data_IF_639997740645
#
_entry.id   IF_639997740645
#
_cell.length_a   1.000
_cell.length_b   1.000
_cell.length_c   1.000
_cell.angle_alpha   90.00
_cell.angle_beta   90.00
_cell.angle_gamma   90.00
#
_symmetry.space_group_name_H-M   'P 1'
#
loop_
_entity.id
_entity.type
_entity.pdbx_description
1 polymer ?
#
# COMPACT_ATOMS: atom_id res chain seq x y z
N UNK A 1 -14.65 18.49 11.82
CA UNK A 1 -13.26 18.52 10.97
C UNK A 1 -12.21 17.81 11.95
N UNK A 2 -12.73 17.24 13.32
CA UNK A 2 -11.49 16.59 13.96
C UNK A 2 -11.35 15.13 13.57
N UNK A 3 -11.92 14.52 13.11
CA UNK A 3 -12.01 12.65 12.82
C UNK A 3 -11.60 12.82 11.67
N UNK A 4 -10.90 13.74 10.48
CA UNK A 4 -10.05 13.47 9.23
C UNK A 4 -8.46 13.24 9.39
N UNK A 5 -7.80 13.77 10.64
CA UNK A 5 -6.43 13.47 10.58
C UNK A 5 -6.00 11.95 11.80
N UNK A 6 -6.81 11.34 12.01
CA UNK A 6 -6.64 9.79 12.62
C UNK A 6 -6.42 9.47 11.06
N UNK A 7 -7.36 9.33 10.43
CA UNK A 7 -7.55 8.65 8.90
C UNK A 7 -6.38 8.98 8.10
N UNK A 8 -5.99 9.88 8.05
CA UNK A 8 -4.70 10.42 6.94
C UNK A 8 -3.40 9.97 7.60
N UNK A 9 -3.48 9.48 9.22
CA UNK A 9 -2.33 9.33 9.40
C UNK A 9 -2.08 7.73 9.13
N UNK A 10 -3.41 7.00 9.77
CA UNK A 10 -3.39 5.40 9.58
C UNK A 10 -3.17 5.42 7.74
N UNK A 11 -3.57 6.01 6.90
CA UNK A 11 -3.35 5.92 5.50
C UNK A 11 -2.02 5.88 4.74
N UNK A 12 -1.07 7.59 5.91
CA UNK A 12 -0.12 7.40 5.52
C UNK A 12 0.90 6.25 6.27
N UNK A 13 0.90 5.98 7.38
CA UNK A 13 1.58 4.99 8.07
C UNK A 13 1.11 3.25 7.01
N UNK A 14 0.12 3.15 6.53
CA UNK A 14 -0.50 1.85 5.67
C UNK A 14 0.46 2.12 4.42
N UNK A 15 0.50 3.19 3.95
CA UNK A 15 0.92 3.29 2.77
C UNK A 15 2.80 3.55 2.45
N UNK A 16 2.95 4.48 3.63
CA UNK A 16 4.48 4.48 3.93
C UNK A 16 5.28 2.85 4.50
N UNK A 17 4.32 2.31 4.94
CA UNK A 17 4.55 0.37 5.52
C UNK A 17 4.83 -0.04 4.07
N UNK A 18 3.59 0.10 3.18
CA UNK A 18 3.90 -0.86 2.15
C UNK A 18 5.14 -0.19 1.04
N UNK A 19 5.61 1.22 0.78
CA UNK A 19 6.25 1.89 0.41
C UNK A 19 7.78 1.04 1.14
N UNK A 20 7.80 0.72 2.25
CA UNK A 20 9.00 0.81 2.81
C UNK A 20 9.32 -1.34 2.48
N UNK A 21 8.31 -1.74 2.50
CA UNK A 21 8.26 -3.05 2.33
C UNK A 21 8.64 -3.81 0.96
N UNK A 22 8.38 -2.41 -0.07
CA UNK A 22 8.50 -3.09 -1.53
C UNK A 22 9.64 -2.62 -1.63
N UNK A 23 10.42 -1.85 -1.05
CA UNK A 23 11.91 -1.86 -0.74
C UNK A 23 12.67 -2.72 -0.34
N UNK A 24 12.14 -3.71 0.42
CA UNK A 24 12.74 -4.39 1.34
C UNK A 24 12.64 -5.76 0.33
N UNK A 25 11.54 -6.00 -0.31
CA UNK A 25 11.59 -7.36 -0.92
C UNK A 25 12.71 -7.14 -2.68
N UNK A 26 12.45 -6.35 -2.93
CA UNK A 26 13.42 -5.79 -4.09
C UNK A 26 15.00 -6.06 -3.74
N UNK A 27 15.52 -6.13 -2.47
CA UNK A 27 16.96 -6.43 -1.51
C UNK A 27 16.76 -8.34 -1.16
N UNK A 28 15.83 -8.50 -0.98
CA UNK A 28 15.69 -10.17 -0.39
C UNK A 28 15.82 -10.91 -1.71
N UNK A 29 15.65 -10.95 -2.70
CA UNK A 29 15.60 -11.57 -4.55
C UNK A 29 16.95 -11.82 -4.94
N UNK A 30 18.18 -11.40 -4.15
CA UNK A 30 19.55 -11.49 -4.32
C UNK A 30 20.25 -12.56 -3.18
N UNK A 31 20.33 -13.97 -3.83
CA UNK A 31 21.43 -14.79 -3.12
C UNK A 31 20.95 -15.55 -1.95
N UNK A 32 21.59 -16.90 -2.17
CA UNK A 32 21.72 -17.88 -1.50
C UNK A 32 22.75 -17.53 -0.41
N UNK A 33 22.31 -17.70 0.88
CA UNK A 33 23.99 -17.35 1.71
C UNK A 33 25.03 -18.93 1.66
N UNK A 34 26.10 -18.97 0.66
CA UNK A 34 26.98 -19.84 0.97
C UNK A 34 27.46 -19.88 1.96
N UNK A 35 27.55 -21.02 3.04
CA UNK A 35 28.54 -21.19 4.24
C UNK A 35 29.85 -20.50 4.60
N UNK A 36 30.40 -19.67 5.54
CA UNK A 36 31.91 -19.10 5.65
C UNK A 36 32.69 -20.16 6.11
N UNK A 37 33.24 -20.52 5.82
CA UNK A 37 34.86 -21.24 6.24
C UNK A 37 35.56 -20.28 7.04
N UNK A 38 36.09 -20.22 7.97
CA UNK A 38 37.10 -19.47 8.00
C UNK A 38 38.45 -19.49 8.25
N UNK A 39 39.19 -18.87 7.95
CA UNK A 39 41.03 -19.17 7.86
C UNK A 39 41.34 -18.23 6.37
N UNK A 40 41.90 -16.89 6.40
CA UNK A 40 42.89 -16.08 6.22
C UNK A 40 42.94 -14.95 6.00
N UNK A 41 43.85 -14.24 7.04
CA UNK A 41 44.04 -12.59 7.36
C UNK A 41 45.29 -12.44 6.03
N UNK A 42 44.86 -10.87 5.32
CA UNK A 42 45.56 -10.16 4.87
C UNK A 42 45.18 -8.76 4.03
N UNK A 43 45.39 -7.60 4.51
CA UNK A 43 46.16 -6.55 4.14
C UNK A 43 44.89 -6.03 2.56
N UNK A 44 44.37 -4.96 2.85
CA UNK A 44 44.69 -3.25 2.56
C UNK A 44 44.68 -3.78 1.17
N UNK A 45 43.56 -2.59 0.60
CA UNK A 45 43.53 -1.37 -0.16
C UNK A 45 41.99 -0.89 -0.41
N UNK A 46 41.98 0.26 0.31
CA UNK A 46 40.51 1.36 0.27
C UNK A 46 40.41 1.47 -0.94
N UNK A 47 39.28 1.30 -2.01
CA UNK A 47 39.41 1.91 -2.99
C UNK A 47 38.28 0.97 -4.24
N UNK A 48 38.12 -0.57 -3.96
CA UNK A 48 36.85 -1.14 -4.70
C UNK A 48 36.60 -2.19 -4.20
N UNK A 49 35.61 -1.87 -3.19
CA UNK A 49 34.85 -2.76 -2.10
C UNK A 49 33.81 -3.28 -2.60
N UNK A 50 33.21 -2.92 -3.80
CA UNK A 50 31.88 -3.61 -4.13
C UNK A 50 31.88 -4.77 -5.38
N UNK A 51 32.82 -4.59 -6.15
CA UNK A 51 33.02 -5.55 -7.46
C UNK A 51 33.98 -6.96 -6.97
N UNK A 52 35.27 -6.54 -6.33
CA UNK A 52 36.44 -7.35 -5.87
C UNK A 52 35.74 -8.43 -5.58
N UNK A 53 35.09 -8.58 -4.63
CA UNK A 53 33.91 -9.98 -4.23
C UNK A 53 33.84 -11.29 -5.20
N UNK A 54 32.73 -10.68 -6.09
CA UNK A 54 32.19 -10.72 -6.98
C UNK A 54 32.77 -11.43 -8.28
N UNK A 55 34.16 -11.14 -8.34
CA UNK A 55 35.09 -11.24 -9.45
C UNK A 55 36.04 -12.42 -9.22
N UNK A 56 36.39 -11.89 -7.96
CA UNK A 56 36.93 -13.74 -7.07
C UNK A 56 36.50 -14.53 -7.10
N UNK A 57 35.01 -14.48 -6.99
CA UNK A 57 33.66 -16.04 -6.21
C UNK A 57 33.79 -16.72 -8.18
N UNK A 58 33.32 -15.80 -9.32
CA UNK A 58 33.67 -16.30 -10.38
C UNK A 58 34.61 -16.68 -11.06
N UNK A 59 35.74 -15.94 -10.87
CA UNK A 59 37.32 -16.75 -11.37
C UNK A 59 37.52 -18.14 -10.29
N UNK A 60 37.15 -17.87 -9.03
CA UNK A 60 37.45 -19.23 -8.73
C UNK A 60 36.54 -20.51 -9.17
N UNK A 61 35.08 -20.41 -9.25
CA UNK A 61 34.35 -21.22 -9.99
C UNK A 61 34.16 -21.88 -11.45
N UNK A 62 35.17 -20.85 -11.97
CA UNK A 62 35.42 -21.05 -13.59
C UNK A 62 36.51 -22.12 -13.61
N UNK A 63 37.63 -21.86 -12.58
CA UNK A 63 38.61 -22.70 -12.24
C UNK A 63 38.19 -23.68 -12.03
N UNK A 64 37.39 -24.43 -11.28
CA UNK A 64 37.13 -25.30 -10.27
C UNK A 64 36.11 -25.88 -11.63
N UNK A 65 35.45 -25.79 -12.27
CA UNK A 65 34.60 -25.91 -13.44
C UNK A 65 35.66 -26.71 -14.68
N UNK A 66 36.93 -25.69 -14.84
CA UNK A 66 38.08 -26.48 -15.85
C UNK A 66 38.82 -27.43 -15.03
N UNK A 67 38.60 -27.45 -13.86
CA UNK A 67 39.61 -28.47 -12.85
C UNK A 67 38.73 -29.87 -12.83
N UNK A 68 37.12 -29.83 -13.17
CA UNK A 68 36.08 -30.92 -13.04
C UNK A 68 35.96 -31.13 -14.81
N UNK A 69 36.53 -30.56 -15.73
CA UNK A 69 36.44 -30.99 -17.51
C UNK A 69 35.14 -30.83 -17.38
N UNK A 70 34.30 -29.87 -17.01
CA UNK A 70 32.88 -29.56 -17.04
C UNK A 70 32.90 -28.41 -18.35
N UNK A 71 33.91 -27.37 -18.36
CA UNK A 71 34.12 -26.58 -19.31
C UNK A 71 35.50 -26.68 -19.58
N UNK A 72 35.79 -25.95 -20.89
CA UNK A 72 36.98 -26.20 -21.29
C UNK A 72 37.78 -24.51 -20.91
N UNK A 73 39.11 -24.42 -20.81
CA UNK A 73 39.61 -23.43 -20.91
C UNK A 73 39.35 -21.94 -21.73
N UNK A 74 38.99 -22.18 -23.09
CA UNK A 74 38.75 -21.26 -23.80
C UNK A 74 37.33 -20.94 -23.25
N UNK A 75 36.38 -21.50 -23.13
CA UNK A 75 34.64 -21.27 -22.68
C UNK A 75 34.82 -20.37 -21.53
N UNK A 76 35.91 -21.03 -20.22
CA UNK A 76 35.86 -20.00 -19.07
C UNK A 76 36.71 -18.81 -19.18
N UNK A 77 37.47 -18.70 -20.19
CA UNK A 77 37.87 -17.24 -20.84
C UNK A 77 36.78 -16.25 -21.61
N UNK A 78 35.96 -17.39 -22.43
CA UNK A 78 34.66 -16.92 -23.17
C UNK A 78 33.67 -16.14 -21.95
N UNK A 79 33.46 -16.57 -21.10
CA UNK A 79 32.38 -16.46 -19.78
C UNK A 79 33.13 -15.02 -19.18
N UNK A 80 34.04 -15.42 -19.14
CA UNK A 80 34.98 -14.30 -18.03
C UNK A 80 35.14 -12.95 -18.79
N UNK A 81 35.48 -12.89 -20.00
CA UNK A 81 35.07 -11.46 -21.19
C UNK A 81 34.08 -11.35 -21.34
N UNK A 82 32.97 -12.16 -21.18
CA UNK A 82 30.99 -11.71 -21.07
C UNK A 82 30.74 -11.22 -20.09
N UNK A 83 31.64 -11.56 -18.89
CA UNK A 83 30.90 -10.78 -17.49
C UNK A 83 31.63 -9.79 -17.42
N UNK A 84 33.14 -9.52 -17.57
CA UNK A 84 33.70 -8.49 -17.40
C UNK A 84 33.60 -6.82 -18.54
N UNK A 85 32.44 -7.69 -19.96
CA UNK A 85 31.90 -6.41 -20.54
C UNK A 85 30.78 -6.62 -19.89
N UNK A 86 29.36 -7.45 -19.37
CA UNK A 86 28.09 -7.01 -18.96
C UNK A 86 28.59 -6.01 -17.56
N UNK A 87 29.52 -6.33 -16.69
CA UNK A 87 30.09 -5.48 -15.69
C UNK A 87 30.31 -3.56 -16.46
N UNK A 88 31.01 -4.48 -17.22
CA UNK A 88 31.65 -2.11 -17.87
C UNK A 88 30.35 -2.13 -18.74
N UNK A 89 29.25 -2.78 -19.21
CA UNK A 89 27.87 -1.90 -19.93
C UNK A 89 26.91 -1.38 -18.18
N UNK A 90 27.25 -2.40 -17.14
CA UNK A 90 26.00 -1.69 -16.14
C UNK A 90 27.14 -1.04 -15.17
N UNK A 91 28.46 -0.52 -15.52
CA UNK A 91 29.50 0.49 -14.83
C UNK A 91 28.93 2.36 -15.38
N UNK A 92 27.71 2.31 -15.97
CA UNK A 92 27.48 3.30 -15.39
C UNK A 92 27.89 4.28 -14.06
N UNK A 93 28.29 5.46 -13.35
CA UNK A 93 28.44 6.13 -12.35
C UNK A 93 27.48 6.07 -11.69
N UNK A 94 27.47 5.93 -10.53
CA UNK A 94 26.41 5.73 -9.53
C UNK A 94 26.07 7.93 -9.21
N UNK A 95 26.54 8.47 -9.93
CA UNK A 95 26.43 9.85 -10.13
C UNK A 95 24.67 10.32 -11.00
N UNK A 96 25.40 9.62 -12.26
CA UNK A 96 23.96 9.61 -13.36
C UNK A 96 22.62 9.24 -12.95
N UNK A 97 22.32 8.05 -11.61
CA UNK A 97 21.26 7.59 -11.35
C UNK A 97 20.85 8.52 -9.54
N UNK A 98 21.81 9.21 -9.45
CA UNK A 98 21.64 10.36 -8.50
C UNK A 98 20.87 11.28 -8.96
N UNK A 99 21.52 12.02 -9.93
CA UNK A 99 20.86 13.22 -10.38
C UNK A 99 19.51 12.93 -11.23
N UNK A 100 19.32 11.75 -11.86
CA UNK A 100 18.10 11.03 -12.24
C UNK A 100 16.77 11.40 -11.26
N UNK A 101 17.26 10.77 -9.91
CA UNK A 101 16.63 10.42 -8.88
C UNK A 101 15.72 12.08 -8.60
N UNK A 102 16.92 12.96 -8.30
CA UNK A 102 16.83 14.44 -7.37
C UNK A 102 16.05 14.87 -9.35
N UNK A 103 16.34 14.96 -10.03
CA UNK A 103 15.56 15.27 -11.25
C UNK A 103 14.11 15.29 -11.34
N UNK A 104 13.66 13.52 -11.25
CA UNK A 104 12.60 13.24 -11.31
C UNK A 104 11.71 13.76 -9.96
N UNK A 105 12.62 13.76 -8.56
CA UNK A 105 11.61 14.26 -7.41
C UNK A 105 11.25 15.51 -7.85
N UNK A 106 12.33 16.45 -8.11
CA UNK A 106 12.09 18.07 -8.72
C UNK A 106 10.68 17.75 -9.16
N UNK A 107 10.98 17.01 -10.27
CA UNK A 107 9.69 17.00 -11.58
C UNK A 107 8.06 16.97 -10.62
N UNK A 108 8.30 15.71 -9.63
CA UNK A 108 7.03 15.75 -8.86
C UNK A 108 6.62 16.68 -8.46
N UNK A 109 7.80 17.08 -7.45
CA UNK A 109 7.74 18.58 -6.19
C UNK A 109 6.83 19.74 -7.40
N UNK A 110 6.94 19.49 -8.95
CA UNK A 110 6.71 20.98 -9.46
C UNK A 110 5.96 20.82 -10.09
N UNK A 111 5.47 19.68 -11.00
CA UNK A 111 3.83 19.31 -11.22
C UNK A 111 3.01 19.43 -10.05
N UNK A 112 3.05 19.10 -8.74
CA UNK A 112 2.24 18.99 -7.74
C UNK A 112 2.59 20.52 -7.27
N UNK A 113 3.15 21.27 -7.17
CA UNK A 113 2.60 22.86 -6.97
C UNK A 113 1.94 23.30 -8.27
N UNK A 114 2.65 23.38 -9.05
CA UNK A 114 2.03 23.66 -10.36
C UNK A 114 -0.01 23.23 -10.38
N UNK A 115 -0.35 21.97 -10.17
CA UNK A 115 -1.34 21.75 -9.85
C UNK A 115 -2.06 22.43 -8.77
N UNK A 116 -1.90 22.75 -7.99
CA UNK A 116 -2.18 23.46 -6.48
C UNK A 116 -2.06 24.69 -6.70
N UNK A 117 -1.31 25.75 -7.56
CA UNK A 117 -1.39 26.84 -8.21
C UNK A 117 -2.71 26.86 -8.92
N UNK A 118 -2.61 26.02 -9.98
CA UNK A 118 -4.00 26.03 -11.05
C UNK A 118 -5.04 25.91 -9.63
N UNK A 119 -5.52 24.78 -9.04
CA UNK A 119 -6.38 24.82 -8.42
C UNK A 119 -7.03 25.61 -7.81
N UNK A 120 -5.74 26.69 -7.12
CA UNK A 120 -6.29 27.52 -5.96
C UNK A 120 -6.97 29.30 -6.97
N UNK A 121 -6.13 29.19 -8.20
CA UNK A 121 -6.62 30.51 -8.76
C UNK A 121 -7.57 30.36 -9.85
N UNK A 122 -8.26 29.21 -9.85
CA UNK A 122 -9.67 27.83 -10.19
C UNK A 122 -10.68 28.46 -9.14
N UNK A 123 -9.99 28.22 -7.73
CA UNK A 123 -10.84 28.16 -6.79
C UNK A 123 -11.23 29.52 -6.34
N UNK A 124 -10.05 30.93 -6.61
CA UNK A 124 -10.62 32.20 -6.78
C UNK A 124 -11.81 32.72 -7.66
N UNK A 125 -11.87 32.07 -8.70
CA UNK A 125 -12.30 32.69 -9.84
C UNK A 125 -13.32 32.00 -10.39
N UNK A 126 -13.81 30.98 -8.93
CA UNK A 126 -15.11 29.74 -9.46
C UNK A 126 -16.47 30.92 -9.52
N UNK A 127 -16.81 31.37 -8.83
CA UNK A 127 -17.80 32.20 -9.41
C UNK A 127 -18.27 33.38 -10.13
N UNK A 128 -17.13 33.63 -10.74
CA UNK A 128 -17.30 34.25 -12.23
C UNK A 128 -17.48 33.51 -13.24
N UNK A 129 -17.16 32.66 -13.34
CA UNK A 129 -17.21 31.15 -14.08
C UNK A 129 -18.94 30.99 -14.45
N UNK A 130 -19.14 31.13 -15.54
CA UNK A 130 -20.42 30.14 -16.11
C UNK A 130 -21.24 29.27 -15.72
N UNK A 131 -22.23 28.69 -15.44
CA UNK A 131 -22.18 27.25 -15.00
C UNK A 131 -22.04 26.46 -16.20
N UNK A 132 -21.83 26.46 -17.57
CA UNK A 132 -21.31 25.62 -18.62
C UNK A 132 -19.98 25.23 -17.98
N UNK A 133 -18.94 26.60 -18.15
CA UNK A 133 -17.67 26.16 -17.78
C UNK A 133 -17.35 25.72 -16.31
N UNK A 134 -18.30 25.47 -15.41
CA UNK A 134 -17.79 25.02 -13.83
C UNK A 134 -17.83 24.00 -14.44
N UNK A 135 -18.74 23.40 -15.35
CA UNK A 135 -19.49 22.09 -15.38
C UNK A 135 -17.95 21.25 -16.87
N UNK A 136 -17.99 22.13 -17.66
CA UNK A 136 -17.08 21.42 -18.76
C UNK A 136 -15.76 21.61 -18.37
N UNK A 137 -14.86 22.47 -17.39
CA UNK A 137 -13.63 22.01 -16.86
C UNK A 137 -13.33 21.26 -16.35
N UNK A 138 -13.87 20.48 -14.98
CA UNK A 138 -13.42 19.28 -14.28
C UNK A 138 -13.61 17.90 -15.81
N UNK A 139 -15.38 18.37 -16.20
CA UNK A 139 -15.38 16.86 -17.32
C UNK A 139 -14.07 16.65 -18.33
N UNK A 140 -13.55 18.27 -18.90
CA UNK A 140 -12.76 18.06 -20.07
C UNK A 140 -11.07 17.72 -19.36
N UNK A 141 -10.67 17.91 -17.99
CA UNK A 141 -9.67 17.60 -16.96
C UNK A 141 -10.18 16.23 -16.82
N UNK A 142 -11.05 15.44 -16.54
CA UNK A 142 -11.23 13.87 -16.65
C UNK A 142 -10.88 13.54 -17.75
N UNK A 143 -11.14 13.77 -18.77
CA UNK A 143 -11.35 13.40 -20.19
C UNK A 143 -10.07 13.45 -20.67
N UNK A 144 -9.31 14.55 -20.31
CA UNK A 144 -7.86 14.76 -20.76
C UNK A 144 -6.95 13.68 -19.78
N UNK A 145 -7.30 13.44 -18.22
CA UNK A 145 -6.65 12.44 -17.94
C UNK A 145 -6.52 11.19 -17.84
N UNK A 146 -8.07 10.85 -18.22
CA UNK A 146 -8.22 8.88 -19.05
C UNK A 146 -7.32 8.79 -20.42
N UNK A 147 -7.91 10.09 -21.36
CA UNK A 147 -6.79 9.56 -23.03
C UNK A 147 -5.55 9.80 -22.63
N UNK A 148 -4.99 10.37 -21.80
CA UNK A 148 -3.37 10.71 -21.30
C UNK A 148 -3.42 9.19 -20.83
N UNK A 149 -3.64 8.67 -20.15
CA UNK A 149 -3.37 7.37 -18.81
C UNK A 149 -3.47 6.07 -20.56
N UNK A 150 -4.79 6.35 -21.63
CA UNK A 150 -4.59 5.46 -22.28
C UNK A 150 -3.66 5.64 -23.88
N UNK A 151 -3.25 7.05 -23.78
CA UNK A 151 -1.98 7.18 -25.35
C UNK A 151 -0.57 6.31 -24.51
N UNK A 152 -0.40 6.68 -22.90
CA UNK A 152 0.66 5.98 -22.56
C UNK A 152 0.85 4.26 -21.93
N UNK A 153 -0.51 3.43 -22.45
CA UNK A 153 -0.95 2.19 -22.05
C UNK A 153 -0.21 1.27 -22.81
N UNK A 154 0.06 1.66 -24.06
CA UNK A 154 1.01 0.97 -25.63
C UNK A 154 2.23 1.15 -24.63
N UNK A 155 3.17 1.98 -23.74
CA UNK A 155 4.39 2.63 -23.31
C UNK A 155 4.85 1.12 -22.48
N UNK A 156 5.94 0.88 -22.70
CA UNK A 156 6.44 -0.67 -22.36
C UNK A 156 7.56 -0.23 -21.01
N UNK A 157 7.80 0.75 -20.87
CA UNK A 157 8.34 1.66 -19.30
C UNK A 157 7.97 1.28 -18.35
N UNK A 158 8.43 1.16 -17.28
CA UNK A 158 8.56 1.00 -15.74
C UNK A 158 7.75 2.29 -15.46
N UNK A 159 8.23 3.47 -15.88
CA UNK A 159 8.11 4.95 -15.62
C UNK A 159 6.87 5.59 -16.33
N UNK A 160 6.62 5.06 -17.38
CA UNK A 160 5.14 5.31 -18.25
C UNK A 160 4.03 4.45 -17.95
N UNK A 161 4.30 3.07 -17.77
CA UNK A 161 3.09 2.26 -16.24
C UNK A 161 2.78 3.36 -15.27
N UNK A 162 3.80 3.50 -14.71
CA UNK A 162 3.43 4.29 -13.00
C UNK A 162 2.33 5.58 -13.58
N UNK A 163 3.17 6.51 -14.14
CA UNK A 163 2.49 7.91 -15.04
C UNK A 163 0.85 7.47 -14.95
N UNK A 164 0.74 6.65 -16.11
CA UNK A 164 -0.10 5.81 -16.54
C UNK A 164 -1.65 5.74 -15.07
N UNK A 165 -0.87 5.15 -14.37
CA UNK A 165 -1.87 4.45 -12.94
C UNK A 165 -2.23 5.85 -12.28
N UNK A 166 -1.41 6.98 -12.34
CA UNK A 166 -1.87 7.65 -11.43
C UNK A 166 -2.35 8.71 -12.29
N UNK A 167 -2.32 9.13 -13.72
CA UNK A 167 -3.21 9.71 -14.22
C UNK A 167 -4.64 9.40 -14.13
N UNK A 168 -4.81 7.69 -14.23
CA UNK A 168 -6.23 7.42 -13.91
C UNK A 168 -6.97 7.06 -12.54
N UNK A 169 -6.23 7.25 -11.65
CA UNK A 169 -6.40 7.20 -9.99
C UNK A 169 -6.87 9.19 -9.91
N UNK A 170 -6.15 9.61 -10.54
CA UNK A 170 -6.66 11.33 -10.87
C UNK A 170 -7.87 11.65 -11.78
N UNK A 171 -8.48 10.77 -12.79
CA UNK A 171 -9.43 10.62 -13.30
C UNK A 171 -10.27 9.99 -12.96
N UNK A 172 -10.33 9.09 -11.70
CA UNK A 172 -11.46 8.67 -11.10
C UNK A 172 -11.95 9.81 -9.81
N UNK A 173 -11.02 10.79 -9.39
CA UNK A 173 -11.30 12.00 -8.47
C UNK A 173 -11.95 13.22 -9.59
N UNK A 174 -11.35 13.21 -11.11
CA UNK A 174 -11.92 14.51 -11.58
C UNK A 174 -13.49 14.05 -11.92
N UNK A 175 -13.91 12.82 -12.15
CA UNK A 175 -14.90 12.03 -12.19
C UNK A 175 -15.96 12.63 -11.06
N UNK A 176 -15.64 12.35 -9.59
CA UNK A 176 -16.01 12.96 -8.42
C UNK A 176 -16.77 14.26 -8.42
N UNK A 177 -15.80 15.10 -8.94
CA UNK A 177 -15.47 16.64 -9.08
C UNK A 177 -16.52 17.00 -10.20
N UNK A 178 -16.69 16.57 -11.23
CA UNK A 178 -17.06 16.73 -12.83
C UNK A 178 -18.75 16.30 -11.95
N UNK A 179 -19.08 15.09 -11.42
CA UNK A 179 -20.51 14.65 -11.10
C UNK A 179 -20.89 15.56 -10.00
N UNK A 180 -19.56 16.29 -9.07
CA UNK A 180 -20.49 16.94 -7.63
C UNK A 180 -20.77 18.00 -8.56
N UNK A 181 -20.14 18.57 -9.35
CA UNK A 181 -20.53 20.31 -9.72
C UNK A 181 -21.86 19.92 -10.41
N UNK A 182 -22.05 18.82 -11.20
CA UNK A 182 -23.17 18.42 -12.24
C UNK A 182 -24.32 18.54 -11.29
N UNK A 183 -24.18 17.75 -10.19
CA UNK A 183 -25.15 17.60 -8.92
C UNK A 183 -25.51 18.92 -8.27
N UNK A 184 -24.37 19.79 -7.68
CA UNK A 184 -25.53 21.16 -7.48
C UNK A 184 -25.51 22.04 -8.66
N UNK A 185 -25.11 22.29 -9.56
CA UNK A 185 -25.49 23.38 -11.01
C UNK A 185 -26.77 22.85 -11.55
N UNK A 186 -26.92 21.63 -11.74
CA UNK A 186 -27.78 21.18 -13.00
C UNK A 186 -29.14 20.40 -12.47
N UNK A 187 -28.79 20.06 -11.34
CA UNK A 187 -29.88 18.71 -11.14
C UNK A 187 -30.60 19.72 -9.64
N UNK A 188 -30.49 20.32 -8.79
CA UNK A 188 -30.73 20.66 -7.61
C UNK A 188 -30.96 19.92 -6.30
N UNK A 189 -30.65 18.51 -6.84
CA UNK A 189 -30.42 17.69 -5.39
C UNK A 189 -29.83 18.09 -4.13
N UNK A 190 -30.56 17.58 -3.19
CA UNK A 190 -29.73 17.59 -1.61
C UNK A 190 -28.58 16.72 -2.05
N UNK A 191 -27.20 17.76 -0.93
CA UNK A 191 -26.34 16.44 -0.93
C UNK A 191 -25.51 14.82 -1.00
N UNK A 192 -26.26 14.31 -0.37
CA UNK A 192 -26.86 12.56 -0.46
C UNK A 192 -27.23 11.81 -2.08
N UNK A 193 -28.38 12.94 -2.60
CA UNK A 193 -28.20 11.89 -3.93
C UNK A 193 -26.82 12.60 -4.78
N UNK A 194 -26.30 13.63 -4.51
CA UNK A 194 -25.38 13.92 -5.09
C UNK A 194 -24.02 13.33 -5.01
N UNK A 195 -23.90 12.94 -3.50
CA UNK A 195 -22.54 11.91 -3.37
C UNK A 195 -22.74 10.59 -4.12
N UNK A 196 -24.14 10.07 -3.72
CA UNK A 196 -24.28 8.58 -4.45
C UNK A 196 -24.14 8.57 -5.71
N UNK A 197 -24.37 9.60 -6.72
CA UNK A 197 -24.26 9.81 -7.99
C UNK A 197 -22.71 9.99 -8.43
N UNK A 198 -22.28 10.56 -7.74
CA UNK A 198 -20.51 10.96 -7.93
C UNK A 198 -19.76 9.49 -7.44
N UNK A 199 -19.68 8.29 -6.61
CA UNK A 199 -19.85 7.43 -6.15
C UNK A 199 -20.05 6.89 -6.81
N UNK A 200 -20.97 6.80 -7.56
CA UNK A 200 -21.75 5.54 -8.62
C UNK A 200 -20.98 5.96 -10.35
N UNK A 201 -20.44 7.18 -10.34
CA UNK A 201 -19.84 7.58 -11.74
C UNK A 201 -18.62 6.94 -11.28
N UNK A 202 -17.66 7.59 -10.28
CA UNK A 202 -16.30 7.25 -9.48
C UNK A 202 -16.35 5.39 -10.17
N UNK A 203 -17.35 4.91 -9.38
CA UNK A 203 -17.18 3.23 -9.39
C UNK A 203 -16.99 2.73 -10.39
N UNK A 204 -18.21 3.20 -11.54
CA UNK A 204 -17.92 2.80 -13.00
C UNK A 204 -17.09 3.06 -13.47
N UNK A 205 -16.16 4.14 -13.47
CA UNK A 205 -15.20 4.75 -14.14
C UNK A 205 -13.72 3.72 -13.60
N UNK A 206 -13.70 3.53 -12.18
CA UNK A 206 -12.90 3.16 -11.21
C UNK A 206 -12.52 1.32 -12.16
N UNK A 207 -13.87 0.99 -12.36
CA UNK A 207 -14.33 -0.46 -12.60
C UNK A 207 -14.26 -0.38 -13.94
N UNK A 208 -14.08 0.04 -14.92
CA UNK A 208 -13.88 0.40 -16.60
C UNK A 208 -11.85 -0.06 -16.80
N UNK A 209 -11.30 0.80 -15.29
CA UNK A 209 -10.08 0.77 -15.76
C UNK A 209 -9.18 0.22 -15.51
N UNK A 210 -9.55 -0.80 -14.04
CA UNK A 210 -9.70 -1.71 -13.45
C UNK A 210 -9.36 -2.73 -14.45
N UNK A 211 -10.69 -3.62 -15.20
CA UNK A 211 -10.62 -4.25 -16.41
C UNK A 211 -9.88 -3.83 -17.07
N UNK A 212 -9.92 -2.87 -17.88
CA UNK A 212 -8.82 -2.85 -18.77
C UNK A 212 -7.83 -2.69 -18.91
N UNK A 213 -7.34 -2.94 -17.05
CA UNK A 213 -5.91 -3.22 -16.98
C UNK A 213 -5.68 -3.17 -15.06
N UNK A 214 -5.47 -4.75 -15.20
CA UNK A 214 -5.58 -5.07 -13.61
C UNK A 214 -3.99 -4.80 -13.00
N UNK A 215 -4.17 -3.44 -12.50
CA UNK A 215 -2.90 -2.54 -11.76
C UNK A 215 -3.61 -2.24 -10.11
N UNK A 216 -2.29 -2.39 -9.26
CA UNK A 216 -2.60 -2.43 -7.58
C UNK A 216 -3.40 -0.93 -7.29
N UNK A 217 -3.10 0.45 -8.12
CA UNK A 217 -3.44 1.41 -7.82
C UNK A 217 -5.24 1.78 -8.30
N UNK A 218 -5.46 0.83 -9.42
CA UNK A 218 -6.78 1.15 -10.11
C UNK A 218 -7.45 -0.05 -9.23
N UNK A 219 -6.78 -0.98 -8.84
CA UNK A 219 -7.82 -2.26 -7.58
C UNK A 219 -8.06 -1.01 -6.63
N UNK A 220 -7.10 -0.32 -5.96
CA UNK A 220 -7.03 0.70 -4.63
C UNK A 220 -8.62 2.02 -4.86
N UNK A 221 -8.40 2.25 -6.22
CA UNK A 221 -9.20 3.10 -6.63
C UNK A 221 -10.76 2.57 -6.71
N UNK A 222 -10.49 1.81 -7.37
CA UNK A 222 -12.17 0.85 -7.66
C UNK A 222 -12.97 0.41 -5.82
N UNK A 223 -11.70 0.18 -4.59
CA UNK A 223 -12.15 -0.08 -3.50
C UNK A 223 -12.83 0.83 -2.84
N UNK A 224 -11.74 1.92 -2.72
CA UNK A 224 -12.54 3.19 -2.49
C UNK A 224 -13.55 3.66 -2.91
N UNK A 225 -13.89 3.97 -4.34
CA UNK A 225 -15.31 4.34 -4.41
C UNK A 225 -16.35 3.19 -4.57
N UNK A 226 -16.20 1.92 -4.16
CA UNK A 226 -17.15 1.05 -3.87
C UNK A 226 -17.75 1.49 -2.39
N UNK A 227 -16.54 2.14 -1.06
CA UNK A 227 -16.67 2.23 0.16
C UNK A 227 -17.60 3.55 -0.09
N UNK A 228 -16.81 4.54 -1.14
CA UNK A 228 -17.93 5.84 -1.22
C UNK A 228 -19.20 5.34 -1.59
N UNK A 229 -19.60 4.88 -2.63
CA UNK A 229 -20.70 4.28 -3.50
C UNK A 229 -21.37 3.66 -2.04
N UNK A 230 -21.32 2.45 -1.49
CA UNK A 230 -21.75 2.46 -0.33
C UNK A 230 -22.25 2.95 1.03
N UNK A 231 -21.70 3.38 1.69
CA UNK A 231 -21.43 4.84 2.35
C UNK A 231 -22.59 6.08 2.00
N UNK A 232 -22.48 6.75 0.84
CA UNK A 232 -23.42 7.06 -0.05
C UNK A 232 -25.07 6.81 -0.34
N UNK A 233 -24.78 5.10 -0.41
CA UNK A 233 -26.62 4.62 -0.68
C UNK A 233 -26.96 4.37 0.49
N UNK A 234 -26.25 4.39 1.89
CA UNK A 234 -26.39 3.95 3.18
C UNK A 234 -27.25 5.43 3.66
N UNK A 235 -26.42 6.70 3.32
CA UNK A 235 -26.47 8.08 3.68
C UNK A 235 -28.52 8.42 3.14
N UNK A 236 -28.75 7.71 1.92
CA UNK A 236 -29.86 8.04 1.36
C UNK A 236 -30.63 7.06 1.68
N UNK A 237 -30.14 6.14 2.30
CA UNK A 237 -31.79 5.49 2.67
C UNK A 237 -31.87 5.04 4.32
N UNK A 238 -31.03 5.38 5.12
CA UNK A 238 -30.81 5.30 6.60
C UNK A 238 -30.96 6.45 6.96
N UNK A 239 -31.74 6.40 8.62
CA UNK A 239 -31.82 7.67 8.73
C UNK A 239 -30.34 7.70 9.84
N UNK A 240 -29.84 8.65 9.24
CA UNK A 240 -28.30 9.36 10.28
C UNK A 240 -28.24 8.97 11.66
N UNK A 241 -28.69 8.29 12.14
CA UNK A 241 -28.52 8.24 13.67
C UNK A 241 -27.94 7.02 14.18
N UNK A 242 -27.76 5.65 12.81
CA UNK A 242 -27.31 4.72 13.46
C UNK A 242 -25.77 4.51 12.88
N UNK A 243 -25.10 4.77 13.77
CA UNK A 243 -23.46 4.76 13.07
C UNK A 243 -23.00 3.36 12.87
N UNK A 244 -23.34 2.29 13.38
CA UNK A 244 -22.82 0.65 13.04
C UNK A 244 -22.96 0.70 12.21
N UNK A 245 -24.01 1.02 11.23
CA UNK A 245 -24.43 0.62 9.96
C UNK A 245 -23.45 1.34 9.03
N UNK A 246 -22.76 1.65 9.19
CA UNK A 246 -21.28 2.35 8.21
C UNK A 246 -19.92 1.66 9.19
N UNK A 247 -20.42 1.32 9.54
CA UNK A 247 -19.16 0.44 10.61
C UNK A 247 -19.18 -1.30 9.81
N UNK A 248 -20.24 -1.41 10.06
CA UNK A 248 -21.28 -2.66 9.11
C UNK A 248 -20.43 -3.23 8.03
N UNK A 249 -21.16 -1.74 7.28
CA UNK A 249 -20.26 -1.31 5.81
C UNK A 249 -19.44 -1.54 5.36
N UNK A 250 -18.30 -0.81 6.24
CA UNK A 250 -16.67 -0.79 5.78
C UNK A 250 -16.15 -2.50 5.88
N UNK A 251 -16.83 -2.88 6.92
CA UNK A 251 -16.25 -3.88 7.47
C UNK A 251 -16.95 -5.24 6.80
N UNK A 252 -17.61 -5.17 6.01
CA UNK A 252 -18.41 -5.82 5.16
C UNK A 252 -17.47 -5.79 3.74
N UNK A 253 -17.52 -4.76 3.37
CA UNK A 253 -16.71 -4.16 2.10
C UNK A 253 -15.80 -5.27 2.39
N UNK A 254 -14.72 -4.61 3.15
CA UNK A 254 -13.09 -5.08 3.02
C UNK A 254 -13.10 -7.00 3.51
N UNK A 255 -13.74 -6.94 3.99
CA UNK A 255 -14.24 -8.89 4.51
C UNK A 255 -14.32 -9.35 2.86
N UNK A 256 -15.36 -9.07 2.31
CA UNK A 256 -15.62 -9.42 0.49
C UNK A 256 -14.67 -9.20 -0.19
N UNK A 257 -13.81 -7.95 -0.19
CA UNK A 257 -12.69 -7.60 -0.84
C UNK A 257 -11.30 -8.63 -0.56
N UNK A 258 -11.30 -8.96 0.71
CA UNK A 258 -9.93 -9.41 1.08
C UNK A 258 -10.72 -11.36 0.67
N UNK A 259 -11.69 -12.21 0.88
CA UNK A 259 -12.29 -12.75 -0.17
C UNK A 259 -12.15 -13.03 -1.14
N UNK A 260 -12.58 -12.13 -2.33
CA UNK A 260 -12.49 -12.12 -3.50
C UNK A 260 -10.71 -11.70 -4.15
N UNK A 261 -9.67 -10.92 -3.00
CA UNK A 261 -8.00 -11.65 -3.36
C UNK A 261 -7.79 -12.83 -2.98
N UNK A 262 -7.94 -13.63 -1.75
CA UNK A 262 -7.82 -15.00 -1.05
C UNK A 262 -8.20 -16.19 -2.33
N UNK A 263 -9.24 -15.74 -3.15
CA UNK A 263 -9.96 -16.49 -4.28
C UNK A 263 -9.26 -16.28 -5.59
N UNK A 264 -8.08 -15.15 -5.78
CA UNK A 264 -7.57 -14.94 -6.60
C UNK A 264 -8.11 -14.25 -7.92
N UNK A 265 -9.37 -13.60 -7.59
CA UNK A 265 -10.26 -13.27 -8.31
C UNK A 265 -9.72 -11.77 -8.97
N UNK A 266 -8.86 -11.18 -7.83
CA UNK A 266 -8.18 -10.00 -7.85
C UNK A 266 -7.09 -9.82 -8.31
N UNK A 267 -6.62 -9.07 -8.73
CA UNK A 267 -5.06 -8.71 -9.39
C UNK A 267 -4.79 -7.36 -8.93
N UNK A 268 -3.82 -7.17 -8.36
CA UNK A 268 -2.51 -8.45 -7.37
C UNK A 268 -3.55 -8.76 -5.86
N UNK A 269 -3.49 -9.99 -5.85
CA UNK A 269 -3.92 -10.57 -4.80
C UNK A 269 -3.61 -9.73 -3.56
N UNK A 270 -2.00 -9.88 -3.01
CA UNK A 270 -2.15 -9.40 -1.73
C UNK A 270 -2.28 -7.86 -1.38
N UNK A 271 -2.65 -7.34 -2.52
CA UNK A 271 -3.18 -5.81 -1.88
C UNK A 271 -4.04 -5.84 -1.71
N UNK A 272 -5.26 -7.02 -2.33
CA UNK A 272 -6.55 -7.03 -2.38
C UNK A 272 -6.91 -7.71 -0.83
N UNK A 273 -6.01 -8.11 -0.16
CA UNK A 273 -6.10 -9.17 0.92
C UNK A 273 -5.47 -7.73 1.99
N UNK A 274 -4.69 -6.94 1.59
CA UNK A 274 -4.44 -6.05 2.99
C UNK A 274 -4.88 -4.61 2.82
N UNK A 275 -5.55 -4.31 1.37
CA UNK A 275 -7.13 -3.37 1.94
C UNK A 275 -8.12 -3.88 2.13
N UNK A 276 -9.00 -5.00 2.18
CA UNK A 276 -9.78 -5.81 2.18
C UNK A 276 -9.39 -5.73 4.25
N UNK A 277 -8.36 -6.41 4.48
CA UNK A 277 -8.32 -6.32 5.80
C UNK A 277 -8.21 -4.96 6.46
N UNK A 278 -7.49 -3.95 5.73
CA UNK A 278 -7.77 -2.41 6.84
C UNK A 278 -8.78 -2.17 6.72
N UNK A 279 -10.17 -2.06 5.52
CA UNK A 279 -10.98 -2.37 5.50
C UNK A 279 -12.13 -2.93 7.27
N UNK A 280 -11.65 -3.81 6.88
CA UNK A 280 -12.02 -4.85 8.48
C UNK A 280 -11.50 -4.29 9.72
N UNK A 281 -10.10 -3.66 9.81
CA UNK A 281 -9.75 -3.18 10.73
C UNK A 281 -10.68 -1.59 11.66
N UNK A 282 -10.48 -1.06 10.21
CA UNK A 282 -11.13 0.45 10.40
C UNK A 282 -12.73 0.44 10.55
N UNK A 283 -13.56 -0.47 9.96
CA UNK A 283 -14.56 -0.52 9.66
C UNK A 283 -15.59 0.19 11.85
N UNK A 284 -15.46 -0.06 12.46
CA UNK A 284 -15.58 -0.86 13.77
C UNK A 284 -15.50 0.39 14.40
N UNK A 285 -14.04 1.14 14.00
CA UNK A 285 -13.85 2.02 14.45
C UNK A 285 -14.87 4.00 14.09
N UNK A 286 -15.60 3.66 13.26
CA UNK A 286 -16.62 4.98 12.44
C UNK A 286 -17.92 4.65 13.67
N UNK A 287 -18.48 3.38 13.91
CA UNK A 287 -19.08 3.51 15.29
C UNK A 287 -18.26 3.48 16.74
N UNK A 288 -17.65 3.18 16.88
CA UNK A 288 -17.00 2.92 18.56
C UNK A 288 -17.52 4.03 19.42
N UNK A 289 -16.99 5.59 19.29
CA UNK A 289 -18.15 6.04 20.30
C UNK A 289 -19.44 6.32 20.19
N UNK A 290 -20.71 5.70 19.34
CA UNK A 290 -21.57 5.78 19.82
C UNK A 290 -22.42 4.50 20.22
N UNK A 291 -21.34 3.20 20.24
CA UNK A 291 -21.65 2.09 20.19
C UNK A 291 -20.55 0.57 20.82
N UNK A 292 -20.12 0.81 22.20
CA UNK A 292 -19.06 0.23 22.70
C UNK A 292 -19.04 -1.20 22.39
N UNK A 293 -19.97 -1.54 21.65
CA UNK A 293 -20.69 -3.18 21.74
C UNK A 293 -19.33 -3.46 20.58
N UNK A 294 -19.26 -2.27 19.91
CA UNK A 294 -18.23 -2.76 18.55
C UNK A 294 -17.16 -2.89 19.04
N UNK A 295 -16.56 -2.56 20.12
CA UNK A 295 -15.15 -3.41 20.48
C UNK A 295 -14.54 -4.22 20.57
N UNK A 296 -16.04 -5.24 20.39
CA UNK A 296 -15.95 -6.97 20.94
C UNK A 296 -15.54 -7.58 19.06
N UNK A 297 -16.51 -7.01 18.30
CA UNK A 297 -16.43 -7.66 16.94
C UNK A 297 -14.63 -6.64 16.48
N UNK A 298 -14.35 -5.48 16.76
CA UNK A 298 -13.19 -4.66 16.34
C UNK A 298 -12.51 -5.73 17.00
N UNK A 299 -11.99 -6.21 18.33
CA UNK A 299 -11.03 -7.09 18.82
C UNK A 299 -10.98 -8.15 18.59
N UNK A 300 -12.30 -9.07 18.02
CA UNK A 300 -12.14 -10.48 17.27
C UNK A 300 -11.54 -10.36 16.10
N UNK A 301 -11.79 -9.41 15.42
CA UNK A 301 -11.48 -9.15 13.94
C UNK A 301 -10.03 -8.88 13.99
N UNK A 302 -9.01 -8.12 14.81
CA UNK A 302 -8.15 -8.35 15.13
C UNK A 302 -7.12 -9.05 15.63
N UNK A 303 -7.57 -9.79 16.46
CA UNK A 303 -7.13 -11.38 16.81
C UNK A 303 -6.96 -12.54 15.67
N UNK A 304 -8.65 -12.42 15.36
CA UNK A 304 -8.56 -13.15 13.94
C UNK A 304 -7.07 -12.95 12.76
N UNK A 305 -7.07 -11.62 12.45
CA UNK A 305 -5.71 -11.48 11.38
C UNK A 305 -4.52 -11.78 11.82
N UNK A 306 -4.46 -11.93 13.26
CA UNK A 306 -3.21 -11.99 13.78
C UNK A 306 -3.22 -13.87 13.72
N UNK A 307 -4.14 -14.37 14.39
CA UNK A 307 -3.90 -16.11 14.11
C UNK A 307 -4.29 -15.82 12.97
N UNK A 308 -4.55 -15.64 11.91
CA UNK A 308 -4.57 -16.40 10.74
C UNK A 308 -2.78 -15.60 9.54
N UNK A 309 -2.30 -15.05 10.21
CA UNK A 309 -1.03 -14.34 9.79
C UNK A 309 -0.31 -15.45 9.91
N UNK A 310 -0.23 -16.09 11.17
CA UNK A 310 0.74 -17.14 11.68
C UNK A 310 0.81 -18.21 10.78
N UNK A 311 0.12 -19.39 10.34
CA UNK A 311 0.18 -20.43 9.59
C UNK A 311 0.66 -19.69 8.06
N UNK A 312 -0.42 -18.42 7.49
CA UNK A 312 -0.18 -18.09 6.45
C UNK A 312 1.20 -17.39 6.19
N UNK A 313 2.29 -16.83 6.92
CA UNK A 313 3.50 -16.61 7.04
C UNK A 313 3.54 -15.17 6.64
N UNK A 314 1.54 -14.24 6.11
CA UNK A 314 1.65 -13.22 5.82
C UNK A 314 2.07 -12.14 6.34
N UNK A 315 3.20 -11.24 6.55
CA UNK A 315 3.17 -10.42 7.51
C UNK A 315 2.38 -8.89 7.31
N UNK A 316 1.65 -8.45 6.36
CA UNK A 316 0.74 -7.78 6.00
C UNK A 316 -0.24 -7.70 6.97
N UNK A 317 -1.16 -9.16 7.38
CA UNK A 317 -1.62 -9.28 7.92
C UNK A 317 -1.71 -9.41 9.74
N UNK A 318 -0.41 -9.51 9.74
CA UNK A 318 0.15 -9.53 11.38
C UNK A 318 0.39 -8.19 11.55
N UNK A 319 1.15 -7.63 10.71
CA UNK A 319 0.95 -5.72 10.49
C UNK A 319 -0.49 -5.07 11.22
N UNK A 320 -1.87 -5.50 10.43
CA UNK A 320 -2.67 -4.87 10.28
C UNK A 320 -3.87 -5.51 11.57
N UNK A 321 -3.45 -6.93 11.88
CA UNK A 321 -3.88 -6.87 13.33
C UNK A 321 -3.64 -6.28 14.75
N UNK A 322 -2.00 -6.02 14.66
CA UNK A 322 -1.22 -5.75 15.58
C UNK A 322 -1.46 -4.29 15.57
N UNK A 323 -1.72 -3.36 14.86
CA UNK A 323 -1.85 -2.06 14.91
C UNK A 323 -3.60 -1.68 14.99
N UNK A 324 -4.13 -2.83 14.53
CA UNK A 324 -5.22 -2.73 15.00
C UNK A 324 -5.88 -3.10 16.45
N UNK A 325 -5.12 -4.19 17.00
CA UNK A 325 -5.41 -4.68 18.34
C UNK A 325 -4.69 -3.35 19.36
N UNK A 326 -3.48 -2.64 18.98
CA UNK A 326 -2.92 -1.70 19.72
C UNK A 326 -4.26 -0.84 19.73
N UNK A 327 -4.73 -0.08 18.24
CA UNK A 327 -5.48 0.93 18.32
C UNK A 327 -6.36 0.84 19.18
N UNK A 328 -7.60 -0.60 19.40
CA UNK A 328 -8.87 -0.69 19.56
C UNK A 328 -8.56 -1.01 21.89
N UNK A 329 -7.15 -1.72 21.77
CA UNK A 329 -6.93 -1.28 23.36
C UNK A 329 -6.93 -0.03 23.90
N UNK A 330 -5.87 0.49 23.71
CA UNK A 330 -5.87 2.37 23.88
C UNK A 330 -7.01 2.46 24.06
N UNK A 331 -7.90 2.62 22.62
CA UNK A 331 -8.88 3.47 22.70
C UNK A 331 -9.65 2.99 24.23
N UNK A 332 -10.33 1.49 24.20
CA UNK A 332 -10.91 1.35 25.68
C UNK A 332 -10.19 1.11 26.89
N UNK A 333 -8.88 1.23 26.81
CA UNK A 333 -8.37 1.53 28.19
C UNK A 333 -8.52 3.48 28.40
N UNK A 334 -8.59 4.23 27.55
CA UNK A 334 -8.64 5.44 27.29
C UNK A 334 -10.22 6.03 27.41
N UNK A 335 -11.12 5.06 27.04
CA UNK A 335 -12.52 5.31 27.07
C UNK A 335 -12.65 4.96 28.89
N UNK A 336 -12.84 3.66 29.35
CA UNK A 336 -13.24 2.94 30.09
C UNK A 336 -12.17 3.89 31.75
N UNK A 337 -11.13 4.26 31.78
CA UNK A 337 -9.89 4.42 32.42
C UNK A 337 -9.58 5.73 32.66
N UNK A 338 -9.50 6.65 31.25
CA UNK A 338 -9.12 8.06 31.74
C UNK A 338 -9.62 8.93 33.18
N UNK A 339 -10.76 8.43 33.31
CA UNK A 339 -11.37 9.69 34.39
C UNK A 339 -10.52 8.93 36.21
N UNK A 340 -10.39 7.80 36.05
CA UNK A 340 -9.80 7.09 37.61
C UNK A 340 -8.23 6.85 37.26
N UNK A 341 -7.82 6.66 36.24
CA UNK A 341 -6.29 6.56 36.40
C UNK A 341 -5.11 7.68 35.51
N UNK A 342 -5.84 8.42 35.08
CA UNK A 342 -5.45 9.52 34.08
C UNK A 342 -4.41 8.60 32.63
N UNK A 343 -4.64 9.70 31.70
CA UNK A 343 -4.01 9.42 30.73
C UNK A 343 -2.67 8.76 30.47
N UNK A 344 -1.90 9.16 31.50
CA UNK A 344 -0.02 8.77 31.38
C UNK A 344 -0.30 7.51 32.23
N UNK A 345 -1.46 6.61 33.48
CA UNK A 345 -0.89 5.52 33.66
C UNK A 345 -1.75 4.81 32.25
N UNK A 346 -3.26 4.98 32.16
CA UNK A 346 -3.48 4.35 30.79
C UNK A 346 -2.55 3.66 29.91
N UNK A 347 -1.66 4.96 29.33
CA UNK A 347 -0.56 4.50 28.86
C UNK A 347 0.21 3.47 29.20
N UNK A 348 0.49 3.01 30.12
CA UNK A 348 1.72 2.51 31.03
C UNK A 348 0.61 0.78 30.91
N UNK A 349 -0.70 0.94 31.37
CA UNK A 349 -1.24 -0.27 31.18
C UNK A 349 -1.12 -0.84 29.77
N UNK A 350 -1.62 -0.15 28.63
CA UNK A 350 -1.50 -0.74 27.69
C UNK A 350 -0.20 -0.98 27.22
N UNK A 351 0.99 -0.48 27.16
CA UNK A 351 2.03 -0.86 27.15
C UNK A 351 2.66 -2.24 27.92
N UNK A 352 2.38 -2.50 29.03
CA UNK A 352 2.32 -3.70 29.92
C UNK A 352 1.49 -4.94 28.91
N UNK A 353 0.68 -4.94 28.48
CA UNK A 353 -0.32 -5.67 28.12
C UNK A 353 -0.02 -6.09 26.82
N UNK A 354 0.95 -5.18 25.96
CA UNK A 354 1.77 -5.34 24.40
C UNK A 354 3.17 -6.33 24.77
N UNK A 355 3.36 -5.72 25.99
CA UNK A 355 4.95 -6.65 26.44
C UNK A 355 4.12 -7.62 26.79
N UNK A 356 3.34 -7.82 27.33
CA UNK A 356 2.82 -9.56 27.80
C UNK A 356 2.28 -10.11 26.91
N UNK A 357 1.87 -9.40 25.77
CA UNK A 357 1.34 -10.43 24.27
C UNK A 357 2.56 -10.71 23.50
N UNK A 358 3.44 -9.81 23.28
CA UNK A 358 4.95 -10.18 22.37
C UNK A 358 5.25 -11.32 23.22
N UNK A 359 5.43 -11.08 24.52
CA UNK A 359 6.00 -12.42 25.29
C UNK A 359 5.60 -13.82 25.17
N UNK A 360 3.86 -13.82 25.55
CA UNK A 360 3.15 -15.03 25.10
C UNK A 360 3.44 -15.54 23.58
N UNK A 361 3.53 -14.38 22.24
CA UNK A 361 3.43 -14.79 21.15
C UNK A 361 5.22 -15.51 20.89
N UNK A 362 6.18 -14.88 21.73
CA UNK A 362 7.65 -15.45 21.57
C UNK A 362 7.25 -16.84 22.32
N UNK A 363 7.44 -17.16 23.11
CA UNK A 363 7.05 -18.46 23.84
C UNK A 363 6.57 -19.25 23.24
N UNK A 364 5.18 -18.79 22.59
CA UNK A 364 4.37 -19.92 22.05
C UNK A 364 4.98 -20.52 20.40
N UNK A 365 5.89 -19.26 19.72
CA UNK A 365 6.77 -19.47 18.64
C UNK A 365 7.81 -20.38 18.83
N UNK A 366 8.75 -20.41 19.77
CA UNK A 366 9.57 -21.52 20.11
C UNK A 366 9.00 -22.98 20.68
N UNK A 367 7.61 -22.46 21.29
CA UNK A 367 7.05 -24.31 21.50
C UNK A 367 6.89 -24.85 20.31
N UNK A 368 6.57 -24.25 19.14
CA UNK A 368 6.10 -24.97 17.33
C UNK A 368 7.52 -25.19 17.49
N UNK A 369 8.34 -24.94 16.97
CA UNK A 369 10.02 -25.28 16.74
C UNK A 369 10.72 -26.49 17.55
N UNK A 370 10.67 -26.42 19.06
CA UNK A 370 10.75 -27.41 19.53
C UNK A 370 9.60 -28.73 19.45
N UNK A 371 8.76 -28.56 18.58
CA UNK A 371 8.05 -29.97 18.22
C UNK A 371 7.83 -30.34 16.43
N UNK A 372 8.84 -29.81 15.75
CA UNK A 372 8.91 -29.58 14.80
C UNK A 372 10.70 -30.58 14.67
N UNK A 373 11.28 -30.40 15.80
CA UNK A 373 12.35 -31.30 15.88
C UNK A 373 12.38 -32.34 16.48
N UNK A 374 11.72 -33.11 17.25
CA UNK A 374 11.54 -34.13 17.81
C UNK A 374 11.69 -34.86 16.15
N UNK A 375 13.19 -36.46 16.03
CA UNK A 375 13.09 -36.94 15.16
C UNK A 375 11.93 -38.43 15.51
N UNK A 376 11.42 -38.46 14.75
CA UNK A 376 10.46 -39.92 14.46
C UNK A 376 11.18 -41.19 15.12
N UNK A 377 11.05 -41.29 16.11
CA UNK A 377 11.16 -43.04 17.14
C UNK A 377 10.94 -44.06 16.27
#
# INVERSE_FOLDING_TARGET
MRVAAPLLIVVAVVVGGLFLWQRQRGRAAVGPKAGRAPGAASATTRGDAGTAPLRAGLSADLSRWVGAGLISAEQADAIASHERASVGALGAPPEERRVSLLAEALGYVGVALALAGAAAGLAQGWESIPVWGRITIPAATTGLLVLGGFFLWRQEEPAFRRLMSVLWVLAVGGMAWTLAVVGIEATGFDAEPIALMAAGGCTLLAAGLYLARRHGLQQVALLASLHALAVSALLCVAEPRRGWWFAATIWALGAAWAVLGWRRLLAPEWLAIAFGCAGMVIGPAFGLNEYEWLLAPALLTTASLVAVSVPTRQTPLLALGMVGAFGYITWAVLHYFSDSLGPPLALVIVGAVFLVLAVLAGVLANRGKSRAGAPAA
#
